data_IF_056278943453
#
_entry.id   IF_056278943453
#
_cell.length_a   1.000
_cell.length_b   1.000
_cell.length_c   1.000
_cell.angle_alpha   90.00
_cell.angle_beta   90.00
_cell.angle_gamma   90.00
#
_symmetry.space_group_name_H-M   'P 1'
#
loop_
_entity.id
_entity.type
_entity.pdbx_description
1 polymer ?
#
# COMPACT_ATOMS: atom_id res chain seq x y z
N UNK A 1 -15.27 -20.62 -2.53
CA UNK A 1 -14.13 -20.21 -3.60
C UNK A 1 -14.31 -18.16 -3.50
N UNK A 2 -13.89 -17.67 -2.85
CA UNK A 2 -13.98 -16.18 -2.71
C UNK A 2 -12.62 -15.72 -3.62
N UNK A 3 -13.96 -14.90 -4.93
CA UNK A 3 -13.10 -14.40 -6.23
C UNK A 3 -12.17 -13.21 -5.57
N UNK A 4 -10.88 -13.44 -6.13
CA UNK A 4 -10.33 -12.24 -5.71
C UNK A 4 -10.54 -10.89 -6.87
N UNK A 5 -11.15 -10.01 -6.61
CA UNK A 5 -11.30 -8.94 -7.07
C UNK A 5 -10.41 -7.74 -7.48
N UNK A 6 -9.24 -8.07 -6.24
CA UNK A 6 -8.02 -7.45 -6.17
C UNK A 6 -7.13 -7.20 -7.82
N UNK A 7 -7.44 -8.37 -9.01
CA UNK A 7 -6.26 -8.48 -10.14
C UNK A 7 -7.34 -7.63 -10.74
N UNK A 8 -8.36 -7.50 -10.75
CA UNK A 8 -9.26 -6.92 -12.14
C UNK A 8 -9.66 -5.45 -12.04
N UNK A 9 -8.84 -4.77 -10.56
CA UNK A 9 -8.78 -3.34 -10.38
C UNK A 9 -7.22 -2.68 -11.29
N UNK A 10 -6.93 -3.35 -11.30
CA UNK A 10 -5.23 -3.14 -11.57
C UNK A 10 -5.32 -2.72 -12.72
N UNK A 11 -5.78 -4.34 -13.74
CA UNK A 11 -5.80 -4.65 -14.74
C UNK A 11 -6.38 -3.43 -16.11
N UNK A 12 -7.68 -3.03 -15.05
CA UNK A 12 -8.85 -1.52 -15.49
C UNK A 12 -8.01 -0.64 -15.61
N UNK A 13 -7.30 -0.20 -14.86
CA UNK A 13 -7.11 0.98 -14.52
C UNK A 13 -5.84 1.21 -15.98
N UNK A 14 -5.12 0.61 -15.60
CA UNK A 14 -3.98 0.63 -17.03
C UNK A 14 -4.38 0.96 -18.61
N UNK A 15 -5.49 -0.17 -18.69
CA UNK A 15 -6.11 0.10 -19.81
C UNK A 15 -6.69 1.14 -19.97
N UNK A 16 -7.03 1.51 -19.08
CA UNK A 16 -8.16 3.33 -19.55
C UNK A 16 -6.95 3.83 -19.86
N UNK A 17 -5.75 4.15 -18.50
CA UNK A 17 -5.07 4.75 -19.11
C UNK A 17 -4.19 4.82 -20.34
N UNK A 18 -4.26 3.78 -20.96
CA UNK A 18 -3.38 3.57 -22.44
C UNK A 18 -4.20 4.11 -23.58
N UNK A 19 -5.73 3.73 -23.37
CA UNK A 19 -6.69 3.93 -24.67
C UNK A 19 -6.43 5.71 -24.63
N UNK A 20 -6.94 6.42 -23.16
CA UNK A 20 -6.31 7.80 -23.04
C UNK A 20 -5.20 8.23 -23.59
N UNK A 21 -4.17 7.98 -23.51
CA UNK A 21 -2.95 8.28 -24.62
C UNK A 21 -3.08 8.40 -25.67
N UNK A 22 -3.63 7.13 -25.93
CA UNK A 22 -3.88 7.08 -27.96
C UNK A 22 -4.83 8.29 -28.50
N UNK A 23 -5.59 8.25 -27.87
CA UNK A 23 -6.58 9.37 -27.60
C UNK A 23 -6.12 10.96 -28.02
N UNK A 24 -5.35 11.36 -26.85
CA UNK A 24 -4.52 12.46 -26.54
C UNK A 24 -3.56 12.57 -27.65
N UNK A 25 -3.21 11.34 -28.32
CA UNK A 25 -1.58 11.50 -29.48
C UNK A 25 -2.34 11.29 -31.08
N UNK A 26 -3.77 10.78 -31.07
CA UNK A 26 -4.53 11.34 -31.85
C UNK A 26 -4.92 12.45 -32.59
N UNK A 27 -5.66 13.20 -31.34
CA UNK A 27 -5.67 14.57 -31.37
C UNK A 27 -4.62 15.65 -31.71
N UNK A 28 -3.59 14.88 -31.45
CA UNK A 28 -2.55 16.48 -31.40
C UNK A 28 -1.74 15.89 -32.70
N UNK A 29 -2.12 14.75 -33.65
CA UNK A 29 -1.80 14.30 -34.80
C UNK A 29 -2.54 15.24 -35.83
N UNK A 30 -3.79 15.83 -35.48
CA UNK A 30 -4.68 16.44 -36.35
C UNK A 30 -5.16 17.79 -35.71
N UNK A 31 -3.85 18.62 -35.10
CA UNK A 31 -3.69 19.94 -34.93
C UNK A 31 -4.77 20.52 -34.32
N UNK A 32 -5.83 19.70 -33.59
CA UNK A 32 -6.53 19.99 -32.42
C UNK A 32 -5.92 20.57 -31.06
N UNK A 33 -6.46 21.58 -30.44
CA UNK A 33 -6.32 22.11 -29.55
C UNK A 33 -7.00 21.53 -28.39
N UNK A 34 -6.76 20.54 -26.97
CA UNK A 34 -6.98 20.64 -25.98
C UNK A 34 -7.25 21.29 -25.03
N UNK A 35 -7.99 21.59 -24.09
CA UNK A 35 -8.18 21.75 -22.82
C UNK A 35 -7.37 21.39 -21.34
N UNK A 36 -6.45 20.13 -22.13
CA UNK A 36 -5.77 19.38 -21.21
C UNK A 36 -5.33 17.76 -22.28
N UNK A 37 -3.83 18.26 -22.29
CA UNK A 37 -2.77 17.08 -22.64
C UNK A 37 -2.04 16.39 -21.55
N UNK A 38 -2.23 16.63 -20.21
CA UNK A 38 -1.67 15.84 -19.47
C UNK A 38 -1.66 14.23 -19.52
N UNK A 39 -0.19 13.97 -19.95
CA UNK A 39 -0.26 12.19 -20.34
C UNK A 39 -0.12 11.59 -19.30
N UNK A 40 0.50 12.12 -18.18
CA UNK A 40 0.41 11.48 -16.64
C UNK A 40 -0.99 11.06 -16.13
N UNK A 41 -0.76 10.09 -14.34
CA UNK A 41 -1.56 9.87 -13.98
C UNK A 41 -2.71 11.30 -12.97
N UNK A 42 -3.45 10.70 -12.97
CA UNK A 42 -4.67 11.70 -13.08
C UNK A 42 -4.74 12.79 -11.60
N UNK A 43 -3.98 11.95 -10.61
CA UNK A 43 -3.45 13.13 -9.37
C UNK A 43 -2.30 14.01 -9.63
N UNK A 44 -1.97 13.82 -10.84
CA UNK A 44 -0.73 14.59 -10.80
C UNK A 44 -1.25 15.61 -12.08
N UNK A 45 -2.49 15.48 -12.73
CA UNK A 45 -3.30 16.28 -13.33
C UNK A 45 -3.81 17.26 -12.15
N UNK A 46 -4.79 16.75 -11.35
CA UNK A 46 -5.27 17.64 -10.03
C UNK A 46 -4.38 18.54 -9.67
N UNK A 47 -3.47 17.92 -8.86
CA UNK A 47 -2.06 19.02 -8.17
C UNK A 47 -1.49 19.86 -9.53
N UNK A 48 -1.62 19.48 -10.62
CA UNK A 48 -1.31 21.09 -11.87
C UNK A 48 -1.88 22.34 -11.62
N UNK A 49 -3.39 21.57 -11.81
CA UNK A 49 -4.59 22.65 -11.84
C UNK A 49 -5.19 23.47 -10.67
N UNK A 50 -4.52 22.75 -9.45
CA UNK A 50 -4.53 23.17 -8.16
C UNK A 50 -3.17 23.74 -7.56
N UNK A 51 -2.46 23.90 -8.37
CA UNK A 51 -1.15 24.01 -7.85
C UNK A 51 -0.36 23.86 -6.97
N UNK A 52 -0.65 22.67 -6.73
CA UNK A 52 0.01 21.32 -5.28
C UNK A 52 1.00 21.08 -5.61
N UNK A 53 2.34 21.28 -5.27
CA UNK A 53 3.26 20.73 -5.32
C UNK A 53 3.54 19.61 -5.05
N UNK A 54 4.24 18.85 -5.85
CA UNK A 54 4.38 17.06 -5.58
C UNK A 54 5.20 16.84 -4.62
N UNK A 55 6.60 17.63 -4.94
CA UNK A 55 8.06 17.51 -4.14
C UNK A 55 8.52 18.82 -3.05
N UNK A 56 7.38 19.48 -2.92
CA UNK A 56 7.67 20.54 -2.40
C UNK A 56 6.64 20.42 -0.80
N UNK A 57 6.96 21.53 0.05
CA UNK A 57 6.22 21.68 1.08
C UNK A 57 4.96 22.47 0.60
N UNK A 58 4.02 22.18 1.21
CA UNK A 58 2.74 23.14 0.85
C UNK A 58 1.85 23.63 2.20
N UNK A 59 1.57 24.79 2.48
CA UNK A 59 0.97 25.21 3.85
C UNK A 59 -0.45 24.67 3.27
N UNK A 60 -1.67 23.85 4.18
CA UNK A 60 -2.56 23.39 4.32
C UNK A 60 -2.89 24.91 5.23
N UNK A 61 -3.83 26.00 4.62
CA UNK A 61 -4.50 26.38 5.72
C UNK A 61 -6.02 26.26 5.80
N UNK A 62 -6.78 26.52 6.91
CA UNK A 62 -8.26 26.38 7.51
C UNK A 62 -8.64 25.06 7.03
N UNK A 63 -7.56 24.61 7.82
CA UNK A 63 -8.03 23.02 8.40
C UNK A 63 -8.07 23.06 9.67
N UNK A 64 -9.24 22.06 9.91
CA UNK A 64 -9.50 21.18 11.29
C UNK A 64 -8.91 20.09 11.20
N UNK A 65 -7.42 20.25 12.11
CA UNK A 65 -6.88 18.84 12.32
C UNK A 65 -7.07 18.09 13.75
N UNK A 66 -8.70 17.27 13.06
CA UNK A 66 -9.10 16.31 13.97
C UNK A 66 -8.10 15.30 14.81
N UNK A 67 -7.47 15.24 15.94
CA UNK A 67 -6.22 13.96 15.97
C UNK A 67 -7.26 12.99 15.31
N UNK A 68 -6.91 12.58 14.71
CA UNK A 68 -7.25 11.32 13.79
C UNK A 68 -5.90 10.11 14.81
N UNK A 69 -7.22 9.56 15.47
CA UNK A 69 -6.25 8.25 16.44
C UNK A 69 -5.71 7.05 15.47
N UNK A 70 -4.89 7.05 14.80
CA UNK A 70 -4.18 6.83 13.36
C UNK A 70 -3.42 5.62 14.14
N UNK A 71 -4.03 3.78 14.06
CA UNK A 71 -3.97 3.10 14.99
C UNK A 71 -2.53 2.26 13.74
N UNK A 72 -1.46 1.73 14.39
CA UNK A 72 -0.21 1.56 13.61
C UNK A 72 -0.11 0.11 14.26
N UNK A 73 0.07 -0.50 13.21
CA UNK A 73 0.19 -2.22 13.81
C UNK A 73 1.63 -2.49 12.79
N UNK A 74 2.63 -2.83 13.82
CA UNK A 74 3.45 -3.28 13.40
C UNK A 74 3.47 -5.01 13.52
N UNK A 75 4.27 -5.78 12.53
CA UNK A 75 4.74 -7.17 12.67
C UNK A 75 5.53 -7.81 12.16
N UNK A 76 6.21 -8.62 12.48
CA UNK A 76 7.88 -9.57 12.06
C UNK A 76 6.97 -11.14 12.11
N UNK A 77 7.71 -12.07 11.22
CA UNK A 77 7.47 -13.10 10.72
C UNK A 77 8.52 -13.89 10.74
N UNK A 78 8.58 -15.05 11.73
CA UNK A 78 9.59 -15.77 11.51
C UNK A 78 9.20 -17.24 10.91
N UNK A 79 10.33 -17.58 10.01
CA UNK A 79 9.95 -19.18 9.37
C UNK A 79 11.19 -20.13 9.58
N UNK A 80 11.04 -21.12 9.71
CA UNK A 80 11.86 -22.09 9.46
C UNK A 80 12.16 -22.08 8.23
N UNK A 81 13.83 -22.04 7.77
CA UNK A 81 14.32 -23.06 6.43
C UNK A 81 14.51 -24.43 6.39
N UNK A 82 13.77 -25.08 5.48
CA UNK A 82 14.07 -26.70 5.54
C UNK A 82 16.00 -26.75 5.42
N UNK A 83 16.86 -25.91 4.90
CA UNK A 83 17.85 -25.94 5.10
C UNK A 83 18.70 -24.89 5.62
N UNK A 84 19.68 -24.57 6.76
CA UNK A 84 21.02 -24.08 7.28
C UNK A 84 21.55 -23.20 5.84
N UNK A 85 21.04 -21.91 5.50
CA UNK A 85 21.47 -20.86 4.96
C UNK A 85 20.78 -20.55 3.73
N UNK A 86 20.16 -21.34 3.30
CA UNK A 86 18.65 -20.81 2.32
C UNK A 86 17.61 -20.02 2.53
N UNK A 87 17.30 -19.33 1.76
CA UNK A 87 16.04 -18.08 1.84
C UNK A 87 15.19 -18.70 1.52
N UNK A 88 13.85 -18.72 2.57
CA UNK A 88 12.57 -19.64 2.81
C UNK A 88 11.82 -18.95 1.76
N UNK A 89 11.69 -20.36 0.76
CA UNK A 89 11.00 -19.78 -1.05
C UNK A 89 9.37 -20.18 -0.08
N UNK A 90 8.39 -19.36 -0.72
CA UNK A 90 7.07 -19.50 -0.27
C UNK A 90 6.15 -20.92 -0.61
N UNK A 91 6.87 -20.98 -1.92
CA UNK A 91 6.14 -21.89 -2.88
C UNK A 91 6.41 -23.81 -2.21
N UNK A 92 7.39 -23.56 -1.48
CA UNK A 92 8.05 -24.95 -0.73
C UNK A 92 7.23 -25.15 0.41
N UNK A 93 6.20 -26.24 0.25
CA UNK A 93 5.05 -26.65 1.68
C UNK A 93 5.99 -27.18 2.48
N UNK A 94 7.44 -27.31 3.08
CA UNK A 94 8.04 -27.43 3.46
C UNK A 94 8.59 -26.44 4.32
N UNK A 95 8.23 -25.45 4.46
CA UNK A 95 8.91 -24.23 5.20
C UNK A 95 7.63 -24.25 5.55
N UNK A 96 7.47 -23.42 6.91
CA UNK A 96 6.48 -23.51 7.82
C UNK A 96 6.83 -21.91 8.22
N UNK A 97 5.92 -20.80 8.21
CA UNK A 97 5.78 -20.08 9.34
C UNK A 97 5.51 -20.10 10.54
N UNK A 98 6.34 -20.27 11.87
CA UNK A 98 5.64 -20.70 12.89
C UNK A 98 5.41 -19.49 14.12
N UNK A 99 5.92 -18.30 13.50
CA UNK A 99 5.82 -17.41 14.75
C UNK A 99 4.97 -15.94 13.93
N UNK A 100 4.06 -15.60 14.43
CA UNK A 100 4.04 -14.11 14.16
C UNK A 100 3.86 -13.24 15.22
N UNK A 101 4.41 -12.14 15.15
CA UNK A 101 4.41 -11.37 16.11
C UNK A 101 4.04 -9.99 15.89
N UNK A 102 2.52 -9.22 16.29
CA UNK A 102 2.28 -7.93 16.04
C UNK A 102 1.70 -7.68 16.94
N UNK A 103 2.09 -6.26 17.15
CA UNK A 103 2.08 -5.11 17.83
C UNK A 103 1.37 -3.86 17.37
N UNK A 104 0.10 -3.79 18.67
CA UNK A 104 -0.59 -2.45 17.91
C UNK A 104 -0.55 -1.23 18.82
N UNK A 105 -0.30 -0.14 18.64
CA UNK A 105 0.08 0.88 19.16
C UNK A 105 -0.71 2.04 18.64
N UNK A 106 -0.96 3.66 19.20
CA UNK A 106 -1.24 4.57 18.70
C UNK A 106 -0.06 5.60 18.46
N UNK A 107 -0.47 6.28 16.93
CA UNK A 107 0.83 6.45 16.64
C UNK A 107 1.19 7.73 17.35
N UNK A 108 0.67 8.57 18.44
CA UNK A 108 1.38 9.36 19.11
C UNK A 108 1.22 9.13 20.58
N UNK A 109 1.04 7.28 21.34
CA UNK A 109 1.11 6.89 22.19
C UNK A 109 2.30 6.12 22.23
N UNK A 110 3.63 5.94 22.94
CA UNK A 110 4.69 5.59 23.35
C UNK A 110 4.58 3.70 23.59
N UNK A 111 2.49 3.47 24.28
CA UNK A 111 2.24 2.45 24.57
C UNK A 111 1.78 1.53 23.96
N UNK A 112 2.10 0.12 23.30
CA UNK A 112 1.33 -0.57 22.85
C UNK A 112 0.25 -1.02 23.76
N UNK A 113 -1.19 -0.52 22.95
CA UNK A 113 -2.20 -1.79 23.35
C UNK A 113 -2.36 -3.16 23.75
N UNK A 114 -1.90 -3.49 22.63
CA UNK A 114 -2.18 -4.84 22.49
C UNK A 114 -0.75 -5.65 21.63
N UNK A 115 -0.25 -6.82 22.41
CA UNK A 115 1.07 -7.12 21.75
C UNK A 115 0.59 -8.88 21.68
N UNK A 116 0.52 -9.61 20.79
CA UNK A 116 -0.16 -10.50 19.99
C UNK A 116 0.66 -11.62 19.15
N UNK A 117 1.07 -13.03 19.94
CA UNK A 117 2.61 -13.73 19.13
C UNK A 117 1.27 -15.43 18.72
N UNK A 118 1.14 -15.23 17.71
CA UNK A 118 0.74 -16.63 17.07
C UNK A 118 2.03 -17.22 16.34
N UNK A 119 1.26 -18.35 16.70
CA UNK A 119 2.23 -19.67 17.09
C UNK A 119 1.63 -20.83 16.51
N UNK A 120 1.84 -21.50 15.49
CA UNK A 120 1.80 -23.14 15.12
C UNK A 120 2.47 -24.06 15.88
N UNK A 121 3.24 -24.34 16.91
CA UNK A 121 3.31 -24.80 17.68
C UNK A 121 2.61 -24.20 19.29
N UNK A 122 2.21 -25.65 20.13
CA UNK A 122 1.87 -25.32 21.12
C UNK A 122 3.19 -24.73 22.02
N UNK A 123 2.51 -23.64 22.92
CA UNK A 123 3.82 -23.23 23.60
C UNK A 123 3.13 -22.73 25.00
N UNK A 124 3.59 -23.13 25.90
CA UNK A 124 3.21 -22.58 27.47
C UNK A 124 2.76 -21.37 27.63
N UNK A 125 1.96 -20.97 29.08
CA UNK A 125 1.29 -19.48 28.57
C UNK A 125 2.26 -18.88 29.17
N UNK A 126 2.41 -17.45 28.64
CA UNK A 126 3.73 -16.70 29.02
C UNK A 126 2.95 -16.05 30.56
N UNK A 127 3.97 -16.76 31.68
CA UNK A 127 4.15 -16.04 32.72
C UNK A 127 3.93 -14.22 33.36
N UNK A 128 3.05 -14.03 32.85
CA UNK A 128 2.35 -12.49 33.39
C UNK A 128 2.99 -12.06 34.91
#
# INVERSE_FOLDING_TARGET
MSYDNTAAIGKTSDKCKEKRKKAIQAIQENNFKTASDNLYSFHRKVARENGIQLSGWSTINKYICKKDRTLVLTWDIETYASQIGEFVEVLEQKNKVFIISIILHWKDDPKPLKQICLIDLETAPNPR
#
